data_IF_253377206833
#
_entry.id   IF_253377206833
#
_cell.length_a   1.000
_cell.length_b   1.000
_cell.length_c   1.000
_cell.angle_alpha   90.00
_cell.angle_beta   90.00
_cell.angle_gamma   90.00
#
_symmetry.space_group_name_H-M   'P 1'
#
loop_
_entity.id
_entity.type
_entity.pdbx_description
1 polymer ?
#
# COMPACT_ATOMS: atom_id res chain seq x y z
N UNK A 1 -19.75 3.58 -0.52
CA UNK A 1 -18.28 2.55 -1.09
C UNK A 1 -19.66 1.35 -1.69
N UNK A 2 -19.38 0.96 -3.13
CA UNK A 2 -19.55 -0.42 -3.69
C UNK A 2 -18.56 -0.96 -4.50
N UNK A 3 -19.00 -2.31 -4.14
CA UNK A 3 -18.46 -3.29 -5.43
C UNK A 3 -18.65 -3.12 -6.58
N UNK A 4 -17.96 -3.20 -6.94
CA UNK A 4 -17.99 -2.94 -8.69
C UNK A 4 -16.60 -3.40 -9.66
N UNK A 5 -16.83 -4.61 -10.85
CA UNK A 5 -16.16 -5.24 -11.41
C UNK A 5 -15.11 -3.64 -12.33
N UNK A 6 -13.97 -4.13 -12.38
CA UNK A 6 -13.09 -3.27 -13.31
C UNK A 6 -13.41 -2.87 -14.78
N UNK A 7 -13.92 -4.00 -15.14
CA UNK A 7 -14.21 -4.05 -16.52
C UNK A 7 -15.62 -2.99 -17.11
N UNK A 8 -16.58 -3.03 -15.65
CA UNK A 8 -17.56 -2.13 -15.32
C UNK A 8 -17.53 -0.97 -15.41
N UNK A 9 -16.07 -0.24 -14.15
CA UNK A 9 -16.10 0.74 -13.52
C UNK A 9 -15.09 1.64 -14.99
N UNK A 10 -14.05 0.61 -15.73
CA UNK A 10 -13.03 1.56 -16.76
C UNK A 10 -14.19 2.11 -17.71
N UNK A 11 -15.02 0.63 -18.37
CA UNK A 11 -15.97 1.18 -19.61
C UNK A 11 -17.00 2.60 -18.92
N UNK A 12 -17.64 2.17 -17.79
CA UNK A 12 -18.38 3.91 -17.46
C UNK A 12 -17.92 4.89 -18.61
N UNK A 13 -18.81 5.43 -19.20
CA UNK A 13 -19.00 6.75 -20.08
C UNK A 13 -18.45 7.91 -18.91
N UNK A 14 -17.62 8.42 -18.56
CA UNK A 14 -16.72 9.07 -17.82
C UNK A 14 -15.93 9.74 -18.51
N UNK A 15 -16.24 11.38 -18.15
CA UNK A 15 -15.53 12.56 -18.64
C UNK A 15 -13.96 12.34 -18.17
N UNK A 16 -14.02 12.21 -16.73
CA UNK A 16 -12.54 12.01 -16.16
C UNK A 16 -11.55 11.04 -16.98
N UNK A 17 -10.27 11.33 -17.07
CA UNK A 17 -9.32 10.68 -17.54
C UNK A 17 -8.92 9.25 -16.19
N UNK A 18 -8.51 8.53 -16.87
CA UNK A 18 -8.36 7.15 -15.72
C UNK A 18 -6.67 7.03 -15.49
N UNK A 19 -6.47 7.25 -14.30
CA UNK A 19 -5.15 7.15 -13.83
C UNK A 19 -4.59 5.71 -12.73
N UNK A 20 -3.35 5.49 -13.18
CA UNK A 20 -2.47 4.07 -12.05
C UNK A 20 -1.92 4.74 -11.44
N UNK A 21 -1.35 4.36 -9.90
CA UNK A 21 -0.36 4.35 -9.42
C UNK A 21 -0.11 2.78 -8.84
N UNK A 22 1.41 3.12 -9.57
CA UNK A 22 1.85 1.39 -10.11
C UNK A 22 2.81 1.25 -8.84
N UNK A 23 3.06 -0.01 -8.28
CA UNK A 23 4.09 -0.32 -7.69
C UNK A 23 5.17 -1.20 -8.78
N UNK A 24 6.26 -0.87 -8.77
CA UNK A 24 6.79 -1.09 -9.66
C UNK A 24 7.21 -2.73 -9.13
N UNK A 25 7.84 -2.94 -7.84
CA UNK A 25 8.20 -4.04 -7.26
C UNK A 25 7.46 -5.47 -6.96
N UNK A 26 5.92 -4.91 -7.49
CA UNK A 26 5.28 -6.10 -7.94
C UNK A 26 5.67 -7.05 -8.86
N UNK A 27 5.55 -8.15 -8.87
CA UNK A 27 5.37 -9.50 -9.87
C UNK A 27 4.64 -10.09 -10.34
N UNK A 28 4.34 -10.23 -11.59
CA UNK A 28 5.30 -9.48 -12.48
C UNK A 28 5.06 -8.21 -12.29
N UNK A 29 5.91 -7.00 -12.58
CA UNK A 29 6.17 -5.47 -12.86
C UNK A 29 4.47 -5.16 -13.62
N UNK A 30 3.82 -4.26 -13.14
CA UNK A 30 2.99 -3.97 -13.97
C UNK A 30 2.96 -3.27 -14.96
N UNK A 31 4.26 -2.04 -15.44
CA UNK A 31 4.43 -1.19 -15.82
C UNK A 31 4.78 -2.36 -17.29
N UNK A 32 5.59 -2.73 -17.08
CA UNK A 32 5.93 -3.86 -18.86
C UNK A 32 4.69 -4.54 -18.90
N UNK A 33 3.54 -4.85 -18.24
CA UNK A 33 2.20 -5.26 -19.07
C UNK A 33 1.84 -4.10 -20.04
N UNK A 34 1.66 -2.87 -19.17
CA UNK A 34 0.89 -1.78 -19.98
C UNK A 34 1.62 -1.02 -20.94
N UNK A 35 3.01 -1.22 -20.79
CA UNK A 35 3.70 -0.73 -21.80
C UNK A 35 3.73 -1.97 -23.18
N UNK A 36 3.79 -3.60 -23.18
CA UNK A 36 3.96 -3.92 -23.85
C UNK A 36 2.24 -3.99 -25.09
N UNK A 37 1.53 -3.71 -24.60
CA UNK A 37 -0.11 -3.47 -24.88
C UNK A 37 -0.27 -2.27 -25.28
N UNK A 38 0.58 -1.21 -25.23
CA UNK A 38 0.20 0.14 -25.84
C UNK A 38 -0.93 0.94 -25.28
N UNK A 39 -0.82 0.67 -23.75
CA UNK A 39 -1.96 0.97 -23.40
C UNK A 39 -2.00 2.70 -22.79
N UNK A 40 -0.40 2.87 -22.55
CA UNK A 40 -0.18 4.04 -21.92
C UNK A 40 -0.21 5.79 -22.81
N UNK A 41 -1.02 6.53 -21.97
CA UNK A 41 -1.06 7.44 -22.55
C UNK A 41 0.27 8.75 -22.47
N UNK A 42 0.70 8.49 -20.87
CA UNK A 42 1.16 9.27 -20.38
C UNK A 42 1.68 8.46 -18.97
N UNK A 43 3.19 8.43 -18.70
CA UNK A 43 3.85 7.46 -17.31
C UNK A 43 5.41 8.57 -17.46
N UNK A 44 5.37 8.69 -15.54
CA UNK A 44 6.28 9.19 -15.57
C UNK A 44 6.69 8.49 -13.35
N UNK A 45 7.93 8.20 -13.17
CA UNK A 45 8.15 7.71 -12.22
C UNK A 45 8.47 9.18 -11.18
N UNK A 46 7.76 8.54 -9.64
CA UNK A 46 7.31 9.57 -8.91
C UNK A 46 8.50 9.87 -8.51
N UNK A 47 9.23 9.09 -7.94
CA UNK A 47 10.83 10.14 -7.63
C UNK A 47 11.69 10.84 -8.60
N UNK A 48 11.43 10.41 -9.33
CA UNK A 48 12.37 11.63 -10.16
C UNK A 48 12.06 12.96 -10.32
N UNK A 49 13.35 13.82 -10.06
CA UNK A 49 13.35 15.17 -9.09
C UNK A 49 13.35 15.35 -7.84
N UNK A 50 12.75 14.60 -7.02
CA UNK A 50 12.53 15.04 -5.37
C UNK A 50 13.51 14.31 -4.63
N UNK A 51 13.72 14.18 -3.44
CA UNK A 51 14.63 13.96 -2.59
C UNK A 51 14.61 12.90 -2.52
N UNK A 52 13.59 11.46 -3.01
CA UNK A 52 14.11 10.32 -3.36
C UNK A 52 14.30 9.63 -4.51
N UNK A 53 14.89 10.54 -5.51
CA UNK A 53 15.89 9.96 -6.45
C UNK A 53 16.49 8.81 -6.37
N UNK A 54 17.36 9.07 -5.42
CA UNK A 54 18.44 7.79 -5.08
C UNK A 54 17.59 6.85 -5.19
N UNK A 55 16.53 6.40 -5.29
CA UNK A 55 15.32 5.29 -5.11
C UNK A 55 15.07 4.83 -5.81
N UNK A 56 15.21 5.63 -7.54
CA UNK A 56 14.51 5.51 -8.72
C UNK A 56 14.10 4.23 -8.82
N UNK A 57 15.28 3.62 -8.89
CA UNK A 57 15.05 1.88 -8.95
C UNK A 57 13.58 1.27 -8.14
N UNK A 58 12.90 1.86 -7.66
CA UNK A 58 11.79 1.48 -7.26
C UNK A 58 10.59 2.44 -7.01
N UNK A 59 10.89 3.16 -7.65
CA UNK A 59 9.91 4.46 -7.36
C UNK A 59 8.61 4.04 -8.15
N UNK A 60 7.29 4.52 -7.37
CA UNK A 60 6.16 4.11 -7.57
C UNK A 60 5.96 4.77 -9.24
N UNK A 61 5.25 4.41 -10.18
CA UNK A 61 5.03 4.78 -11.25
C UNK A 61 3.15 5.49 -11.61
N UNK A 62 3.21 7.12 -12.06
CA UNK A 62 2.27 7.34 -11.77
C UNK A 62 1.44 7.58 -13.46
N UNK A 63 0.81 6.56 -14.16
CA UNK A 63 0.34 6.16 -15.65
C UNK A 63 -1.42 6.65 -15.63
N UNK A 64 -0.97 7.70 -17.04
CA UNK A 64 -2.38 7.98 -17.45
C UNK A 64 -3.03 6.91 -18.47
N UNK A 65 -4.15 6.31 -18.39
CA UNK A 65 -3.98 5.49 -19.64
C UNK A 65 -4.90 5.80 -20.74
N UNK A 66 -4.65 5.16 -22.46
CA UNK A 66 -5.17 5.56 -22.99
C UNK A 66 -6.77 5.42 -23.50
N UNK A 67 -7.75 5.62 -23.82
CA UNK A 67 -9.06 5.46 -23.55
C UNK A 67 -9.31 3.89 -24.49
N UNK A 68 -8.83 3.43 -25.32
CA UNK A 68 -8.69 2.53 -25.88
C UNK A 68 -8.50 1.50 -24.81
N UNK A 69 -7.71 1.44 -23.50
CA UNK A 69 -6.86 0.48 -23.43
C UNK A 69 -8.24 -0.10 -22.05
N UNK A 70 -9.34 0.42 -22.07
CA UNK A 70 -10.16 0.72 -20.78
C UNK A 70 -11.14 -0.79 -20.98
N UNK A 71 -11.42 -1.23 -21.65
CA UNK A 71 -12.01 -2.33 -21.83
C UNK A 71 -11.04 -3.90 -22.12
N UNK A 72 -9.79 -4.13 -21.79
CA UNK A 72 -8.74 -4.99 -22.08
C UNK A 72 -8.03 -4.97 -20.96
N UNK A 73 -7.75 -3.84 -20.26
CA UNK A 73 -7.48 -3.34 -19.03
C UNK A 73 -8.61 -4.18 -17.80
N UNK A 74 -9.43 -3.61 -18.16
CA UNK A 74 -10.55 -3.81 -17.01
C UNK A 74 -10.94 -5.64 -17.15
N UNK A 75 -10.95 -6.35 -18.39
CA UNK A 75 -10.74 -7.81 -18.22
C UNK A 75 -9.35 -8.80 -18.03
N UNK A 76 -8.83 -7.78 -17.83
CA UNK A 76 -7.01 -8.27 -17.41
C UNK A 76 -7.42 -8.12 -15.48
N UNK A 77 -7.50 -7.10 -15.52
CA UNK A 77 -8.10 -6.89 -13.53
C UNK A 77 -9.35 -8.04 -13.10
N UNK A 78 -10.48 -7.87 -14.08
CA UNK A 78 -11.55 -9.35 -13.18
C UNK A 78 -10.91 -10.66 -13.23
N UNK A 79 -9.88 -10.92 -14.21
CA UNK A 79 -9.27 -12.29 -14.36
C UNK A 79 -7.99 -12.21 -12.92
N UNK A 80 -7.76 -11.19 -12.34
CA UNK A 80 -6.70 -11.16 -11.17
C UNK A 80 -5.74 -11.35 -12.27
N UNK A 81 -4.79 -10.98 -13.35
CA UNK A 81 -3.89 -10.70 -14.30
C UNK A 81 -2.77 -9.97 -13.66
N UNK A 82 -2.69 -9.20 -12.44
CA UNK A 82 -1.57 -9.44 -11.60
C UNK A 82 -2.33 -9.86 -10.38
N UNK A 83 -0.65 -10.98 -10.52
CA UNK A 83 -1.11 -12.00 -9.64
C UNK A 83 -0.55 -11.28 -8.15
N UNK A 84 0.15 -10.80 -8.20
CA UNK A 84 0.59 -9.80 -6.63
C UNK A 84 -0.08 -8.63 -6.48
N UNK A 85 -1.05 -8.73 -5.49
CA UNK A 85 -1.98 -7.87 -4.74
C UNK A 85 -1.39 -6.68 -5.18
N UNK A 86 -0.12 -6.20 -4.51
CA UNK A 86 0.79 -5.13 -3.86
C UNK A 86 0.80 -4.10 -5.71
N UNK A 87 0.51 -5.36 -6.78
CA UNK A 87 0.55 -4.44 -7.96
C UNK A 87 -0.11 -2.82 -8.21
N UNK A 88 -0.45 -2.21 -7.35
CA UNK A 88 -1.38 -0.61 -7.41
C UNK A 88 -2.87 -0.98 -7.40
N UNK A 89 -3.47 0.47 -7.55
CA UNK A 89 -4.81 0.83 -7.92
C UNK A 89 -5.03 2.05 -8.83
N UNK A 90 -6.32 2.01 -9.41
CA UNK A 90 -6.83 3.18 -10.42
C UNK A 90 -7.51 4.02 -9.30
N UNK A 91 -7.68 5.52 -10.45
CA UNK A 91 -8.30 6.32 -9.95
C UNK A 91 -8.94 7.25 -11.43
N UNK A 92 -10.04 8.06 -11.15
CA UNK A 92 -10.52 9.40 -12.00
C UNK A 92 -10.20 10.46 -11.26
N UNK A 93 -9.64 11.49 -12.38
CA UNK A 93 -9.39 12.80 -11.74
C UNK A 93 -9.86 13.68 -13.22
N UNK A 94 -10.15 15.12 -13.06
CA UNK A 94 -10.28 15.77 -14.19
C UNK A 94 -8.85 17.12 -14.59
N UNK A 95 -8.24 16.62 -13.45
CA UNK A 95 -6.84 17.60 -13.20
C UNK A 95 -6.18 17.50 -14.24
N UNK A 96 -5.04 18.31 -15.05
CA UNK A 96 -4.41 17.97 -15.74
C UNK A 96 -2.92 17.11 -15.46
N UNK A 97 -2.26 16.47 -16.36
CA UNK A 97 -1.18 15.65 -15.73
C UNK A 97 -0.08 16.38 -15.12
N UNK A 98 0.55 17.69 -15.13
CA UNK A 98 1.44 18.18 -13.98
C UNK A 98 0.87 18.66 -12.73
N UNK A 99 -0.39 18.71 -12.97
CA UNK A 99 -0.75 18.88 -11.49
C UNK A 99 -1.15 17.74 -11.03
N UNK A 100 -1.53 16.24 -11.49
CA UNK A 100 -1.45 14.61 -10.81
C UNK A 100 0.21 14.75 -10.28
N UNK A 101 1.18 14.91 -11.73
CA UNK A 101 2.13 14.56 -11.34
C UNK A 101 3.07 15.42 -10.03
N UNK A 102 2.61 16.66 -9.90
CA UNK A 102 3.36 17.59 -8.65
C UNK A 102 2.45 16.93 -7.46
N UNK A 103 1.39 16.72 -7.73
CA UNK A 103 0.46 16.38 -6.39
C UNK A 103 1.43 14.89 -5.63
N UNK A 104 1.09 13.87 -6.74
CA UNK A 104 1.90 12.67 -6.45
C UNK A 104 3.15 12.77 -5.77
N UNK A 105 4.27 13.58 -6.33
CA UNK A 105 5.62 13.92 -5.75
C UNK A 105 5.62 14.22 -4.59
N UNK A 106 4.65 15.15 -4.29
CA UNK A 106 5.00 15.78 -3.42
C UNK A 106 3.93 14.82 -1.42
N UNK A 107 3.45 13.68 -2.08
CA UNK A 107 2.98 12.71 -1.15
C UNK A 107 3.61 11.28 -0.76
N UNK A 108 4.49 11.61 -1.29
CA UNK A 108 5.59 10.59 -1.09
C UNK A 108 6.40 10.16 0.44
N UNK A 109 6.59 11.34 0.94
CA UNK A 109 7.33 11.83 2.55
C UNK A 109 5.48 12.01 2.81
N UNK A 110 5.70 11.74 3.86
CA UNK A 110 4.70 12.26 5.01
C UNK A 110 5.40 12.09 6.48
N UNK A 111 4.44 12.97 7.51
CA UNK A 111 4.83 12.78 8.99
C UNK A 111 4.33 11.82 9.65
N UNK A 112 5.40 10.87 10.31
CA UNK A 112 4.99 9.73 11.22
C UNK A 112 5.56 10.40 12.47
N UNK A 113 4.70 10.28 13.41
CA UNK A 113 5.39 10.83 14.74
C UNK A 113 6.85 11.70 14.93
N UNK A 114 6.78 12.41 14.17
CA UNK A 114 7.42 13.88 13.90
C UNK A 114 8.24 13.77 12.95
N UNK A 115 8.79 11.99 12.46
CA UNK A 115 9.38 11.70 11.59
C UNK A 115 9.24 11.91 10.17
N UNK A 116 9.87 12.03 9.16
CA UNK A 116 9.23 11.96 7.60
C UNK A 116 9.70 10.38 7.26
N UNK A 117 8.65 9.47 7.02
CA UNK A 117 8.40 7.99 6.12
C UNK A 117 8.31 7.90 4.94
N UNK A 118 8.38 7.27 4.11
CA UNK A 118 8.22 6.89 2.75
C UNK A 118 6.52 6.31 3.19
N UNK A 119 5.77 7.19 2.60
CA UNK A 119 4.21 6.33 2.19
C UNK A 119 4.11 5.55 0.78
N UNK A 120 4.27 4.67 1.46
CA UNK A 120 3.92 3.45 0.10
C UNK A 120 2.31 3.06 -0.34
N UNK A 121 1.71 4.32 -0.85
CA UNK A 121 0.42 4.50 -1.27
C UNK A 121 -0.39 3.45 -2.73
N UNK A 122 1.19 3.21 -3.05
CA UNK A 122 0.67 2.78 -4.29
C UNK A 122 0.62 1.28 -4.00
N UNK A 123 0.77 0.80 -2.98
CA UNK A 123 0.70 -0.75 -2.92
C UNK A 123 -0.39 -0.79 -2.06
N UNK A 124 -1.50 -1.63 -3.54
CA UNK A 124 -2.94 -1.55 -2.90
C UNK A 124 -3.18 -2.50 -1.57
N UNK A 125 -2.56 -2.73 -1.22
CA UNK A 125 -2.32 -3.66 0.17
C UNK A 125 -2.44 -2.56 1.31
N UNK A 126 -1.66 -1.30 1.08
CA UNK A 126 -1.71 -0.72 2.02
C UNK A 126 -2.73 0.48 2.03
N UNK A 127 -3.16 0.86 -0.04
CA UNK A 127 -3.86 1.86 0.03
C UNK A 127 -5.38 0.97 0.57
N UNK A 128 -5.66 -0.28 0.69
CA UNK A 128 -6.95 -0.71 0.80
C UNK A 128 -6.97 -0.54 2.27
N UNK A 129 -6.15 -0.12 3.41
CA UNK A 129 -6.64 -0.24 4.29
C UNK A 129 -6.67 1.51 4.84
N UNK A 130 -5.58 2.05 4.60
CA UNK A 130 -5.66 3.64 4.71
C UNK A 130 -6.87 4.78 3.60
N UNK A 131 -6.80 4.35 2.73
CA UNK A 131 -8.07 5.00 1.77
C UNK A 131 -9.53 5.05 2.44
N UNK A 132 -9.79 3.46 2.48
CA UNK A 132 -11.61 3.70 3.27
C UNK A 132 -11.31 4.77 4.82
N UNK A 133 -9.97 4.59 5.06
CA UNK A 133 -10.27 4.95 6.58
C UNK A 133 -9.95 6.81 6.85
N UNK A 134 -9.92 7.20 5.51
CA UNK A 134 -9.67 8.60 5.40
C UNK A 134 -10.71 9.57 6.03
N UNK A 135 -10.53 10.33 6.64
CA UNK A 135 -11.70 11.42 6.49
C UNK A 135 -11.28 12.49 5.74
N UNK A 136 -12.79 13.11 5.38
CA UNK A 136 -12.75 13.92 4.77
C UNK A 136 -12.00 15.29 4.79
N UNK A 137 -11.54 15.91 5.82
CA UNK A 137 -10.39 16.63 5.48
C UNK A 137 -8.63 16.00 5.44
N UNK A 138 -9.17 14.55 5.12
CA UNK A 138 -7.74 13.52 4.49
C UNK A 138 -7.19 13.61 3.30
N UNK A 139 -8.61 13.46 2.55
CA UNK A 139 -9.56 13.47 1.21
C UNK A 139 -8.70 14.46 0.13
N UNK A 140 -9.01 15.86 1.17
CA UNK A 140 -8.60 17.01 0.43
C UNK A 140 -6.76 16.98 0.68
N UNK A 141 -6.35 16.67 1.83
CA UNK A 141 -4.32 16.90 1.31
C UNK A 141 -3.86 16.09 0.91
N UNK A 142 -4.25 14.86 0.91
CA UNK A 142 -3.50 13.52 0.47
C UNK A 142 -4.42 12.69 -0.57
N UNK A 143 -5.78 13.11 -0.74
CA UNK A 143 -5.76 12.61 -2.03
C UNK A 143 -6.86 13.91 -3.28
N UNK A 144 -6.69 14.53 -3.19
CA UNK A 144 -7.14 16.05 -3.62
C UNK A 144 -7.14 15.83 -5.26
N UNK A 145 -6.52 14.93 -6.39
CA UNK A 145 -6.91 14.80 -7.13
C UNK A 145 -7.77 14.07 -7.55
N UNK A 146 -8.25 12.80 -6.61
CA UNK A 146 -9.06 11.57 -6.66
C UNK A 146 -10.85 11.91 -6.49
N UNK A 147 -11.38 11.76 -8.05
CA UNK A 147 -12.56 12.16 -7.82
C UNK A 147 -13.09 10.33 -7.56
N UNK A 148 -12.44 9.47 -7.92
CA UNK A 148 -13.29 8.26 -7.47
C UNK A 148 -11.80 7.49 -7.68
N UNK A 149 -11.67 6.82 -6.45
CA UNK A 149 -10.50 5.42 -6.59
C UNK A 149 -11.30 3.92 -6.44
N UNK A 150 -10.04 3.51 -7.29
CA UNK A 150 -10.60 2.02 -7.58
C UNK A 150 -9.52 1.15 -7.02
N UNK A 151 -10.06 0.48 -5.81
CA UNK A 151 -9.12 -0.20 -5.20
C UNK A 151 -9.63 -1.87 -5.75
N UNK A 152 -8.62 -2.98 -5.68
CA UNK A 152 -8.44 -4.26 -6.04
C UNK A 152 -8.24 -5.02 -4.65
N UNK A 153 -9.47 -5.74 -3.92
CA UNK A 153 -9.49 -6.00 -2.54
C UNK A 153 -9.42 -7.62 -2.84
N UNK A 154 -9.73 -8.57 -2.05
CA UNK A 154 -9.41 -10.05 -1.79
C UNK A 154 -10.22 -10.53 -2.20
N UNK A 155 -11.55 -10.43 -2.36
CA UNK A 155 -13.07 -10.47 -2.36
C UNK A 155 -13.50 -9.93 -3.45
N UNK A 156 -13.44 -8.70 -3.78
CA UNK A 156 -14.08 -7.87 -5.03
C UNK A 156 -13.35 -6.53 -5.27
N UNK A 157 -13.28 -5.80 -6.52
CA UNK A 157 -12.94 -4.71 -6.60
C UNK A 157 -13.77 -3.47 -5.71
N UNK A 158 -13.08 -2.51 -5.22
CA UNK A 158 -14.20 -1.60 -4.44
C UNK A 158 -13.97 -0.08 -4.77
N UNK A 159 -14.90 0.76 -5.29
CA UNK A 159 -15.28 1.76 -5.80
C UNK A 159 -15.14 2.83 -4.39
N UNK A 160 -14.39 3.80 -4.41
CA UNK A 160 -14.68 4.78 -3.38
C UNK A 160 -14.57 6.36 -4.10
N UNK A 161 -15.96 6.87 -4.07
CA UNK A 161 -16.50 8.41 -4.72
C UNK A 161 -15.52 9.51 -3.44
N UNK A 162 -14.68 10.20 -3.89
CA UNK A 162 -14.43 11.19 -3.15
C UNK A 162 -15.73 12.07 -1.95
N UNK A 163 -15.48 12.67 -1.07
CA UNK A 163 -16.32 13.16 -0.30
C UNK A 163 -16.20 14.78 -0.90
N UNK A 164 -15.16 14.96 -1.49
CA UNK A 164 -14.97 16.18 -1.94
C UNK A 164 -15.50 16.61 -3.57
N UNK A 165 -15.93 15.22 -4.10
CA UNK A 165 -16.15 15.62 -5.98
C UNK A 165 -16.91 16.32 -5.97
N UNK A 166 -18.05 17.00 -5.41
CA UNK A 166 -19.27 18.14 -5.65
C UNK A 166 -18.77 19.57 -4.80
N UNK A 167 -17.94 19.12 -3.83
CA UNK A 167 -17.62 20.83 -3.37
C UNK A 167 -16.15 20.93 -3.43
N UNK A 168 -16.43 22.65 -3.46
CA UNK A 168 -14.81 23.08 -3.68
C UNK A 168 -14.50 23.25 -1.83
N UNK A 169 -13.09 22.92 -1.78
CA UNK A 169 -12.18 22.75 -0.57
C UNK A 169 -13.00 24.12 0.34
N UNK A 170 -13.62 23.48 1.44
CA UNK A 170 -13.73 24.58 2.39
C UNK A 170 -12.90 25.38 2.99
N UNK A 171 -11.95 24.67 2.45
CA UNK A 171 -10.35 25.83 3.08
C UNK A 171 -9.18 25.78 2.11
N UNK A 172 -9.18 26.71 1.36
CA UNK A 172 -8.52 27.33 0.09
C UNK A 172 -6.80 26.94 0.16
N UNK A 173 -6.48 27.24 1.46
CA UNK A 173 -4.80 26.95 2.03
C UNK A 173 -4.59 25.64 3.10
N UNK A 174 -5.19 24.75 2.70
CA UNK A 174 -4.59 23.33 3.24
C UNK A 174 -3.59 22.99 2.90
N UNK A 175 -2.17 23.64 1.70
CA UNK A 175 -1.24 23.22 1.62
C UNK A 175 -0.11 22.87 2.65
N UNK A 176 -0.96 21.70 3.61
CA UNK A 176 -0.40 20.99 4.49
C UNK A 176 0.92 20.34 4.07
N UNK A 177 1.85 20.36 3.93
CA UNK A 177 3.09 19.63 3.59
C UNK A 177 4.16 19.31 4.81
N UNK A 178 4.49 18.33 5.21
CA UNK A 178 4.48 17.06 4.80
C UNK A 178 2.88 16.60 5.45
N UNK A 179 1.72 15.58 4.32
CA UNK A 179 0.95 15.10 5.03
C UNK A 179 1.03 14.60 6.04
N UNK A 180 0.35 14.75 7.17
CA UNK A 180 0.62 13.57 9.01
C UNK A 180 -0.75 12.45 9.01
N UNK A 181 0.42 11.31 8.98
CA UNK A 181 -0.59 10.17 9.31
C UNK A 181 -1.07 10.68 10.94
N UNK A 182 -2.49 10.76 10.93
CA UNK A 182 -2.98 10.80 11.61
C UNK A 182 -3.19 9.90 13.13
N UNK A 183 -3.54 9.70 14.30
CA UNK A 183 -4.16 8.82 15.37
C UNK A 183 -5.29 7.66 14.33
N UNK A 184 -5.55 8.01 14.27
CA UNK A 184 -6.95 7.30 13.25
C UNK A 184 -6.33 6.44 12.27
N UNK A 185 -5.57 7.18 11.47
CA UNK A 185 -4.66 6.39 10.45
C UNK A 185 -3.55 5.32 10.75
N UNK A 186 -3.22 5.47 11.90
CA UNK A 186 -2.24 4.78 12.36
C UNK A 186 -3.10 3.67 12.73
N UNK A 187 -4.12 3.66 13.77
CA UNK A 187 -4.99 2.80 14.78
C UNK A 187 -5.49 1.91 13.50
N UNK A 188 -5.90 2.20 12.15
CA UNK A 188 -6.52 1.42 11.07
C UNK A 188 -5.57 0.31 10.74
N UNK A 189 -4.32 1.57 10.64
CA UNK A 189 -3.10 0.60 10.00
C UNK A 189 -2.89 -0.86 10.93
N UNK A 190 -2.28 -0.05 12.31
CA UNK A 190 -1.59 -1.24 13.11
C UNK A 190 -3.01 -2.34 13.23
N UNK A 191 -4.46 -2.66 13.42
CA UNK A 191 -5.62 -3.47 13.50
C UNK A 191 -6.08 -3.95 12.54
N UNK A 192 -4.97 -3.89 11.27
CA UNK A 192 -5.38 -4.28 9.93
C UNK A 192 -4.91 -5.57 9.35
N UNK A 193 -5.52 -6.79 9.54
CA UNK A 193 -4.82 -8.33 8.85
C UNK A 193 -3.64 -8.08 8.08
N UNK A 194 -3.40 -6.70 6.97
CA UNK A 194 -2.83 -6.34 6.18
C UNK A 194 -1.38 -6.20 6.89
N UNK A 195 -1.24 -5.58 8.00
CA UNK A 195 -0.03 -5.09 8.60
C UNK A 195 0.20 -6.46 9.27
N UNK A 196 -0.31 -7.03 9.88
CA UNK A 196 -0.49 -8.26 10.99
C UNK A 196 0.60 -9.05 9.73
N UNK A 197 0.70 -9.56 8.70
CA UNK A 197 0.95 -10.09 7.98
C UNK A 197 2.04 -9.83 7.16
N UNK A 198 2.53 -8.20 6.76
CA UNK A 198 3.30 -7.31 6.46
C UNK A 198 4.59 -7.56 7.56
N UNK A 199 4.30 -7.24 8.92
CA UNK A 199 5.01 -7.98 10.14
C UNK A 199 5.36 -8.87 10.37
N UNK A 200 4.49 -10.07 10.36
CA UNK A 200 5.32 -11.20 10.21
C UNK A 200 5.96 -11.71 9.50
N UNK A 201 5.98 -11.45 7.98
CA UNK A 201 6.81 -11.45 6.85
C UNK A 201 8.21 -10.79 7.05
N UNK A 202 8.54 -9.47 7.74
CA UNK A 202 9.40 -9.04 7.65
C UNK A 202 9.96 -9.47 8.92
N UNK A 203 9.46 -9.83 10.41
CA UNK A 203 9.87 -10.58 11.61
C UNK A 203 10.28 -11.73 10.85
N UNK A 204 9.90 -12.60 10.17
CA UNK A 204 10.51 -13.83 9.62
C UNK A 204 11.63 -13.85 8.70
N UNK A 205 11.83 -12.74 7.97
CA UNK A 205 12.87 -12.80 7.31
C UNK A 205 14.17 -11.79 8.04
N UNK A 206 13.93 -11.52 9.13
CA UNK A 206 14.93 -10.34 10.17
C UNK A 206 15.21 -11.85 10.92
N UNK A 207 14.71 -13.19 11.18
CA UNK A 207 14.98 -13.91 12.01
C UNK A 207 15.47 -14.94 10.80
N UNK A 208 15.35 -15.43 9.53
CA UNK A 208 16.24 -16.11 9.15
C UNK A 208 17.52 -15.35 8.65
N UNK A 209 18.05 -14.13 8.58
CA UNK A 209 18.97 -13.41 8.43
C UNK A 209 20.13 -13.49 10.02
N UNK A 210 19.38 -13.06 11.08
CA UNK A 210 20.00 -12.98 12.22
C UNK A 210 20.08 -14.46 13.57
N UNK A 211 18.85 -15.37 13.23
CA UNK A 211 19.29 -16.51 13.87
C UNK A 211 18.51 -17.58 13.01
N UNK A 212 18.97 -17.93 12.27
CA UNK A 212 19.02 -19.17 11.16
C UNK A 212 18.55 -20.17 11.67
N UNK A 213 18.94 -20.56 12.72
CA UNK A 213 18.62 -22.14 14.04
C UNK A 213 17.33 -22.45 14.46
N UNK A 214 17.09 -20.90 15.03
CA UNK A 214 15.89 -20.68 15.43
C UNK A 214 14.91 -20.42 14.33
N UNK A 215 15.04 -19.79 13.50
CA UNK A 215 14.10 -20.06 12.23
C UNK A 215 13.84 -21.02 11.72
N UNK A 216 14.86 -22.47 11.34
CA UNK A 216 14.50 -23.86 11.16
C UNK A 216 13.62 -24.25 12.19
N UNK A 217 14.07 -24.25 13.56
CA UNK A 217 13.02 -25.05 14.40
C UNK A 217 12.01 -24.47 14.46
N UNK A 218 11.26 -23.10 13.94
CA UNK A 218 10.01 -22.49 14.38
C UNK A 218 9.41 -22.91 12.51
N UNK A 219 10.26 -23.46 11.87
CA UNK A 219 9.89 -23.24 10.47
C UNK A 219 9.43 -24.79 10.15
N UNK A 220 9.22 -25.56 11.10
CA UNK A 220 9.10 -26.81 10.93
C UNK A 220 7.69 -27.39 11.66
N UNK A 221 6.99 -28.00 10.94
CA UNK A 221 7.03 -27.85 9.34
C UNK A 221 7.05 -26.67 8.80
N UNK A 222 7.16 -27.08 7.56
CA UNK A 222 7.38 -25.52 6.25
C UNK A 222 6.29 -25.03 6.51
N UNK A 223 6.61 -23.46 6.77
CA UNK A 223 5.33 -22.68 7.00
C UNK A 223 4.79 -22.02 8.14
N UNK A 224 5.37 -22.94 9.01
CA UNK A 224 5.07 -22.65 10.38
C UNK A 224 5.34 -21.78 10.89
N UNK A 225 6.77 -20.79 10.72
CA UNK A 225 7.16 -20.03 11.13
C UNK A 225 5.89 -18.79 11.10
N UNK A 226 5.68 -18.63 9.86
CA UNK A 226 4.87 -17.64 9.38
C UNK A 226 3.51 -17.58 10.24
N UNK A 227 2.76 -18.71 10.35
CA UNK A 227 1.87 -18.95 11.03
C UNK A 227 2.18 -18.99 12.62
N UNK A 228 3.04 -18.90 12.99
CA UNK A 228 3.20 -18.71 14.94
C UNK A 228 3.40 -17.02 14.89
N UNK A 229 4.20 -16.78 14.07
CA UNK A 229 4.49 -15.29 14.14
C UNK A 229 3.04 -14.48 13.98
N UNK A 230 2.15 -14.20 13.44
CA UNK A 230 0.95 -14.28 12.71
C UNK A 230 0.01 -14.41 13.83
N UNK A 231 0.00 -15.53 14.53
CA UNK A 231 -0.26 -16.26 15.82
C UNK A 231 -0.49 -15.06 17.25
N UNK A 232 0.73 -14.73 17.16
CA UNK A 232 1.91 -14.28 18.22
C UNK A 232 1.39 -12.87 18.49
N UNK A 233 1.16 -11.99 16.77
CA UNK A 233 0.87 -10.73 16.56
C UNK A 233 -0.44 -10.15 16.59
N UNK A 234 -1.49 -11.34 17.12
CA UNK A 234 -3.14 -11.62 17.26
C UNK A 234 -3.26 -11.14 18.88
N UNK A 235 -2.54 -12.13 19.16
CA UNK A 235 -2.61 -12.31 21.18
C UNK A 235 -1.82 -10.96 21.39
N UNK A 236 -0.89 -10.28 21.30
CA UNK A 236 -0.03 -9.71 21.04
C UNK A 236 -0.20 -8.13 20.19
N UNK A 237 -1.53 -7.43 20.21
CA UNK A 237 -1.59 -6.05 19.28
C UNK A 237 -0.64 -5.51 18.90
N UNK A 238 -0.59 -4.99 18.03
CA UNK A 238 0.52 -4.17 17.53
C UNK A 238 -0.06 -2.74 18.01
N UNK A 239 0.65 -1.63 18.60
CA UNK A 239 -0.31 -0.45 19.76
C UNK A 239 0.00 0.79 18.43
N UNK A 240 -0.91 1.13 18.30
CA UNK A 240 -1.08 2.42 17.31
C UNK A 240 0.14 3.18 17.73
N UNK A 241 1.66 3.75 16.51
CA UNK A 241 2.13 4.61 17.19
C UNK A 241 3.70 3.87 17.49
N UNK A 242 3.92 2.78 17.24
CA UNK A 242 4.80 1.60 18.11
C UNK A 242 4.93 0.50 17.07
N UNK A 243 4.98 0.15 15.80
CA UNK A 243 5.08 -0.57 15.09
C UNK A 243 6.41 -1.06 14.99
N UNK A 244 7.51 0.19 15.16
CA UNK A 244 8.86 -1.01 15.65
C UNK A 244 9.17 -1.22 17.28
N UNK A 245 8.63 -1.35 17.76
CA UNK A 245 8.88 -1.89 19.11
C UNK A 245 8.43 -3.46 19.21
N UNK A 246 7.76 -4.39 18.47
CA UNK A 246 7.57 -5.08 17.68
C UNK A 246 8.76 -5.76 17.62
N UNK A 247 9.89 -6.54 18.28
CA UNK A 247 11.30 -6.64 18.40
C UNK A 247 11.50 -8.06 17.92
N UNK A 248 11.78 -8.92 17.04
CA UNK A 248 12.37 -10.13 17.36
C UNK A 248 12.50 -10.87 18.41
N UNK A 249 13.32 -9.95 19.34
CA UNK A 249 13.53 -10.12 21.13
C UNK A 249 12.31 -10.92 21.22
N UNK A 250 11.13 -10.35 21.30
CA UNK A 250 9.79 -10.68 22.53
C UNK A 250 9.50 -11.64 21.32
N UNK A 251 9.28 -11.88 20.15
CA UNK A 251 9.01 -13.21 19.63
C UNK A 251 9.75 -14.08 19.79
N UNK A 252 10.86 -14.30 19.91
CA UNK A 252 11.95 -15.34 20.66
C UNK A 252 11.57 -16.01 21.95
N UNK A 253 11.91 -14.63 22.57
CA UNK A 253 11.24 -14.72 24.46
C UNK A 253 9.80 -16.04 24.33
N UNK A 254 8.81 -15.36 23.65
CA UNK A 254 7.48 -15.80 24.04
C UNK A 254 7.48 -17.33 23.31
N UNK A 255 8.47 -17.43 22.22
CA UNK A 255 8.96 -18.97 21.32
C UNK A 255 9.50 -20.12 22.50
N UNK A 256 10.74 -19.73 23.41
CA UNK A 256 10.92 -20.18 24.28
C UNK A 256 10.23 -20.58 25.28
N UNK A 257 9.34 -19.50 25.83
CA UNK A 257 8.23 -20.04 26.69
C UNK A 257 7.60 -21.12 26.71
N UNK A 258 6.91 -21.27 25.12
CA UNK A 258 6.32 -21.96 24.45
C UNK A 258 7.22 -23.15 24.25
N UNK A 259 8.05 -23.15 24.78
CA UNK A 259 8.94 -25.07 24.47
C UNK A 259 9.20 -24.72 22.23
N UNK A 260 9.05 -23.77 21.88
CA UNK A 260 9.38 -24.00 20.57
C UNK A 260 10.65 -23.75 20.12
N UNK A 261 11.45 -23.26 20.66
CA UNK A 261 12.88 -23.22 20.68
C UNK A 261 13.76 -23.56 21.86
N UNK A 262 14.43 -23.83 21.95
CA UNK A 262 15.41 -24.04 23.42
C UNK A 262 15.93 -22.94 23.99
N UNK A 263 15.38 -22.56 25.40
CA UNK A 263 16.20 -21.68 26.19
C UNK A 263 17.73 -21.38 25.93
N UNK A 264 18.17 -19.93 25.80
CA UNK A 264 19.40 -20.00 26.20
C UNK A 264 20.22 -20.02 27.21
N UNK A 265 20.59 -21.10 27.82
CA UNK A 265 21.45 -20.81 28.88
C UNK A 265 22.36 -20.11 28.71
N UNK A 266 22.81 -19.55 29.58
CA UNK A 266 24.19 -18.69 29.37
C UNK A 266 24.85 -20.11 29.57
N UNK A 267 26.02 -20.19 28.59
CA UNK A 267 27.39 -21.29 29.87
C UNK A 267 27.91 -20.56 30.78
N UNK A 268 27.87 -21.60 32.11
CA UNK A 268 28.22 -20.75 33.30
C UNK A 268 29.39 -20.95 32.98
#
# INVERSE_FOLDING_TARGET
MRPTPWTTWLSEPHRDPVYLLLNTLAQPNPTDVLFANDWIEQAFPLYNGTPLAHLIAQSPWLVKLKPSAAVPLGQLLDRKGFSDPSWGWAYRSPMAWDAQLHHWQQRQLVKLDGEMVVLRLMDSRIANVLIPSLREVDWYVLMNPVHEAMLDTDTQPLCLISPARDRPPLIPELKVHPFTLGEHLQTAWANSETSIQLMAENLACELWENQPDNALALDTPVGQLHERLVGWLHISPILAGNVSTRTLTQFTDYAQQLGWIPSTTEPS
#
